data_IF_756558261841
#
_entry.id   IF_756558261841
#
_cell.length_a   1.000
_cell.length_b   1.000
_cell.length_c   1.000
_cell.angle_alpha   90.00
_cell.angle_beta   90.00
_cell.angle_gamma   90.00
#
_symmetry.space_group_name_H-M   'P 1'
#
loop_
_entity.id
_entity.type
_entity.pdbx_description
1 polymer ?
#
# COMPACT_ATOMS: atom_id res chain seq x y z
N UNK A 1 -1.86 -26.18 12.82
CA UNK A 1 -0.35 -26.41 12.20
C UNK A 1 0.16 -24.94 10.93
N UNK A 2 1.06 -24.51 11.10
CA UNK A 2 1.86 -23.71 10.26
C UNK A 2 1.61 -24.26 8.99
N UNK A 3 1.40 -23.44 7.91
CA UNK A 3 1.99 -23.62 6.30
C UNK A 3 3.03 -23.99 6.30
N UNK A 4 3.09 -25.01 5.09
CA UNK A 4 4.54 -25.24 4.85
C UNK A 4 5.59 -24.03 4.48
N UNK A 5 5.01 -23.37 4.17
CA UNK A 5 5.62 -21.81 3.53
C UNK A 5 5.96 -21.42 4.75
N UNK A 6 5.21 -21.19 6.28
CA UNK A 6 5.63 -20.74 6.88
C UNK A 6 6.84 -21.28 7.80
N UNK A 7 6.94 -23.02 7.68
CA UNK A 7 7.72 -23.52 8.23
C UNK A 7 9.19 -23.35 7.62
N UNK A 8 9.28 -23.33 6.30
CA UNK A 8 10.36 -23.16 5.30
C UNK A 8 10.85 -21.71 5.77
N UNK A 9 9.95 -20.60 5.98
CA UNK A 9 10.55 -19.24 6.12
C UNK A 9 11.18 -19.16 7.80
N UNK A 10 10.92 -19.64 8.21
CA UNK A 10 11.69 -19.87 9.56
C UNK A 10 13.19 -20.62 9.50
N UNK A 11 13.08 -21.62 8.79
CA UNK A 11 14.33 -22.17 8.63
C UNK A 11 15.42 -20.93 7.77
N UNK A 12 14.73 -20.35 7.44
CA UNK A 12 15.74 -19.51 6.26
C UNK A 12 17.04 -17.93 7.06
N UNK A 13 15.77 -17.82 8.49
CA UNK A 13 16.22 -16.97 9.06
C UNK A 13 17.24 -16.41 9.64
N UNK A 14 18.38 -17.12 9.63
CA UNK A 14 19.76 -17.11 9.98
C UNK A 14 20.37 -16.98 9.28
N UNK A 15 21.06 -15.18 9.74
CA UNK A 15 22.19 -14.56 9.32
C UNK A 15 21.94 -13.65 7.95
N UNK A 16 20.33 -13.41 7.80
CA UNK A 16 20.63 -11.77 7.04
C UNK A 16 21.10 -10.57 7.02
N UNK A 17 22.44 -10.59 6.82
CA UNK A 17 23.03 -9.23 7.28
C UNK A 17 22.52 -7.86 6.15
N UNK A 18 21.90 -6.85 7.33
CA UNK A 18 21.13 -5.38 6.53
C UNK A 18 22.44 -4.40 7.34
N UNK A 19 23.51 -4.83 7.46
CA UNK A 19 24.55 -3.84 7.92
C UNK A 19 25.61 -2.64 6.79
N UNK A 20 25.01 -3.12 5.48
CA UNK A 20 25.34 -2.61 4.66
C UNK A 20 23.54 -1.39 4.17
N UNK A 21 22.27 -1.20 4.95
CA UNK A 21 21.05 -0.51 4.62
C UNK A 21 21.71 0.62 5.36
N UNK A 22 20.52 1.29 5.48
CA UNK A 22 20.24 2.63 6.40
C UNK A 22 20.20 1.86 8.07
N UNK A 23 20.19 2.16 9.18
CA UNK A 23 20.23 1.67 10.03
C UNK A 23 18.66 1.92 10.44
N UNK A 24 17.95 3.07 9.83
CA UNK A 24 16.23 2.94 10.63
C UNK A 24 15.51 1.66 9.69
N UNK A 25 15.98 1.92 8.11
CA UNK A 25 15.16 1.00 7.87
C UNK A 25 15.40 -0.69 7.95
N UNK A 26 16.87 -0.58 8.26
CA UNK A 26 16.98 -2.17 8.85
C UNK A 26 16.31 -2.37 10.20
N UNK A 27 15.93 -1.44 11.14
CA UNK A 27 14.87 -1.57 12.24
C UNK A 27 13.72 -1.67 11.69
N UNK A 28 13.14 -1.24 10.76
CA UNK A 28 11.76 -1.64 10.39
C UNK A 28 11.58 -2.89 9.86
N UNK A 29 12.61 -3.33 9.72
CA UNK A 29 12.89 -4.67 8.91
C UNK A 29 12.30 -5.93 10.35
N UNK A 30 12.62 -5.37 11.29
CA UNK A 30 11.98 -6.26 12.34
C UNK A 30 10.50 -6.00 12.66
N UNK A 31 9.49 -5.09 12.33
CA UNK A 31 8.04 -4.82 12.30
C UNK A 31 8.04 -6.46 11.51
N UNK A 32 6.65 -6.45 12.41
CA UNK A 32 5.90 -8.06 12.45
C UNK A 32 4.81 -8.10 11.31
N UNK A 33 4.53 -8.55 10.38
CA UNK A 33 3.35 -8.74 9.30
C UNK A 33 2.54 -9.54 9.55
N UNK A 34 1.37 -9.73 9.22
CA UNK A 34 0.10 -10.83 9.78
C UNK A 34 0.41 -11.76 8.02
N UNK A 35 0.87 -12.67 8.70
CA UNK A 35 0.97 -13.76 7.04
C UNK A 35 -0.27 -13.92 6.83
N UNK A 36 -0.85 -14.41 5.88
CA UNK A 36 -2.12 -15.41 4.97
C UNK A 36 -2.14 -16.18 4.11
N UNK A 37 -2.97 -16.70 3.93
CA UNK A 37 -3.44 -17.80 2.74
C UNK A 37 -3.71 -16.90 1.82
N UNK A 38 -4.02 -17.57 0.43
CA UNK A 38 -4.77 -17.17 -0.73
C UNK A 38 -6.22 -16.48 -0.98
N UNK A 39 -6.97 -16.97 0.50
CA UNK A 39 -8.32 -16.51 0.70
C UNK A 39 -8.01 -15.33 1.78
N UNK A 40 -7.17 -14.80 2.29
CA UNK A 40 -7.11 -14.02 3.25
C UNK A 40 -6.97 -14.19 4.86
N UNK A 41 -6.87 -15.27 5.11
CA UNK A 41 -7.63 -16.18 6.46
C UNK A 41 -5.63 -16.01 7.15
N UNK A 42 -5.94 -15.47 8.19
CA UNK A 42 -4.74 -15.26 9.17
C UNK A 42 -4.10 -16.07 9.61
N UNK A 43 -2.45 -16.62 8.67
CA UNK A 43 -1.98 -17.78 9.08
C UNK A 43 -0.95 -18.15 10.14
N UNK A 44 -0.57 -16.76 10.52
CA UNK A 44 0.18 -16.62 11.47
C UNK A 44 1.14 -15.41 11.52
N UNK A 45 2.60 -14.84 11.79
CA UNK A 45 3.07 -13.81 11.76
C UNK A 45 5.10 -14.19 11.44
N UNK A 46 5.55 -13.42 10.96
CA UNK A 46 6.57 -12.96 10.81
C UNK A 46 7.21 -11.78 10.90
N UNK A 47 8.56 -11.22 10.81
CA UNK A 47 9.46 -10.15 10.80
C UNK A 47 9.20 -9.86 9.27
N UNK A 48 9.29 -7.99 8.91
CA UNK A 48 8.81 -7.77 7.68
C UNK A 48 10.15 -8.25 6.55
N UNK A 49 11.70 -8.36 7.18
CA UNK A 49 12.60 -8.95 6.29
C UNK A 49 12.25 -10.69 6.06
N UNK A 50 11.92 -11.56 6.52
CA UNK A 50 11.46 -12.58 6.15
C UNK A 50 10.27 -12.74 5.12
N UNK A 51 9.06 -11.57 5.19
CA UNK A 51 8.04 -11.71 4.19
C UNK A 51 8.50 -11.53 2.73
N UNK A 52 9.69 -10.28 2.45
CA UNK A 52 10.01 -9.81 1.49
C UNK A 52 11.59 -10.47 1.34
N UNK A 53 11.91 -11.67 1.55
CA UNK A 53 13.11 -12.12 0.69
C UNK A 53 12.51 -13.14 -0.26
N UNK A 54 13.00 -12.71 -1.50
CA UNK A 54 12.83 -13.74 -2.82
C UNK A 54 12.60 -15.52 -2.34
N UNK A 55 13.62 -15.83 -1.37
CA UNK A 55 13.85 -17.30 -1.70
C UNK A 55 12.25 -17.69 -0.68
N UNK A 56 11.46 -16.82 0.20
CA UNK A 56 10.87 -17.02 0.92
C UNK A 56 9.40 -16.57 0.24
N UNK A 57 9.49 -15.84 -0.57
CA UNK A 57 8.32 -15.34 -1.33
C UNK A 57 8.28 -16.52 -2.51
N UNK A 58 9.29 -17.22 -3.18
CA UNK A 58 9.07 -18.22 -4.23
C UNK A 58 8.85 -19.56 -4.08
N UNK A 59 8.69 -19.44 -2.12
CA UNK A 59 8.28 -21.03 -1.29
C UNK A 59 6.58 -20.53 -0.97
N UNK A 60 5.89 -19.76 -1.38
CA UNK A 60 4.61 -19.04 -1.99
C UNK A 60 4.51 -18.09 -0.33
N UNK A 61 5.50 -17.81 0.68
CA UNK A 61 5.07 -16.73 1.71
C UNK A 61 4.48 -15.55 1.27
N UNK A 62 2.87 -15.58 1.32
CA UNK A 62 2.28 -14.10 1.43
C UNK A 62 1.50 -13.25 2.65
N UNK A 63 1.54 -12.49 2.71
CA UNK A 63 1.10 -11.59 3.67
C UNK A 63 0.26 -10.34 3.55
N UNK A 64 -0.42 -9.75 4.23
CA UNK A 64 -1.15 -8.73 4.21
C UNK A 64 -0.66 -7.20 4.11
N UNK A 65 -1.23 -6.61 3.20
CA UNK A 65 -0.81 -5.17 3.05
C UNK A 65 -1.51 -4.26 2.68
N UNK A 66 -1.62 -2.71 2.44
CA UNK A 66 -2.72 -2.10 2.08
C UNK A 66 -1.57 -1.00 1.53
N UNK A 67 -2.34 -0.43 -0.18
CA UNK A 67 -2.15 0.54 -0.76
C UNK A 67 -3.55 1.96 -0.41
N UNK A 68 -3.16 3.40 -0.13
CA UNK A 68 -3.58 4.55 -0.06
C UNK A 68 -3.70 5.25 -1.08
N UNK A 69 -4.98 5.89 -1.35
CA UNK A 69 -4.75 6.84 -2.27
C UNK A 69 -5.42 8.23 -1.94
N UNK A 70 -4.87 9.29 -1.68
CA UNK A 70 -5.37 10.44 -1.10
C UNK A 70 -5.70 11.42 -2.50
N UNK A 71 -6.85 11.62 -2.19
CA UNK A 71 -7.47 12.86 -3.45
C UNK A 71 -7.64 14.28 -3.16
N UNK A 72 -6.95 15.05 -3.42
CA UNK A 72 -7.56 16.46 -2.99
C UNK A 72 -9.20 16.60 -3.47
N UNK A 73 -9.58 16.90 -2.14
CA UNK A 73 -11.38 17.65 -2.50
C UNK A 73 -11.44 18.45 -3.54
N UNK A 74 -10.65 19.45 -3.61
CA UNK A 74 -11.02 20.43 -4.52
C UNK A 74 -10.85 20.20 -6.19
N UNK A 75 -10.15 19.46 -6.37
CA UNK A 75 -9.51 19.47 -7.58
C UNK A 75 -9.29 18.01 -8.22
N UNK A 76 -9.76 17.08 -7.04
CA UNK A 76 -9.46 15.40 -7.93
C UNK A 76 -8.00 15.18 -8.21
N UNK A 77 -6.97 15.70 -7.81
CA UNK A 77 -5.90 15.61 -7.70
C UNK A 77 -5.25 14.42 -6.84
N UNK A 78 -4.48 13.16 -7.49
CA UNK A 78 -3.87 12.52 -6.46
C UNK A 78 -2.49 12.61 -5.82
N UNK A 79 -2.33 12.19 -4.48
CA UNK A 79 -1.25 12.48 -4.06
C UNK A 79 0.05 11.14 -4.50
N UNK A 80 0.43 11.40 -5.11
CA UNK A 80 1.71 10.57 -5.09
C UNK A 80 3.31 10.78 -4.15
N UNK A 81 3.92 9.97 -3.68
CA UNK A 81 5.08 9.97 -3.24
C UNK A 81 6.22 9.23 -3.96
N UNK A 82 7.35 9.73 -3.83
CA UNK A 82 8.79 9.58 -4.56
C UNK A 82 9.40 8.22 -3.18
N UNK A 83 9.42 6.85 -3.26
CA UNK A 83 10.21 6.51 -2.31
C UNK A 83 11.88 6.79 -1.64
N UNK A 84 11.93 6.94 -0.60
CA UNK A 84 13.51 7.28 -0.10
C UNK A 84 14.60 6.36 -0.97
N UNK A 85 15.59 6.80 -1.12
CA UNK A 85 16.55 6.27 -1.25
C UNK A 85 17.18 5.03 -0.64
N UNK A 86 17.41 4.86 0.87
CA UNK A 86 17.32 4.64 1.78
C UNK A 86 16.37 3.15 2.24
N UNK A 87 15.55 3.35 0.96
CA UNK A 87 14.21 2.07 1.32
C UNK A 87 15.10 0.84 0.88
N UNK A 88 14.68 -0.44 1.35
CA UNK A 88 15.51 -1.96 1.14
C UNK A 88 14.51 -2.60 0.42
N UNK A 89 13.28 -2.38 -0.14
CA UNK A 89 12.68 -2.96 -1.35
C UNK A 89 12.10 -1.50 -2.47
N UNK A 90 12.12 -1.37 -3.28
CA UNK A 90 12.01 -0.50 -4.62
C UNK A 90 11.99 0.92 -4.22
N UNK A 91 13.73 1.37 -3.82
CA UNK A 91 14.11 3.06 -3.63
C UNK A 91 13.96 3.73 -5.18
N UNK A 92 13.66 4.76 -4.64
CA UNK A 92 13.73 5.70 -5.78
C UNK A 92 12.46 6.02 -6.43
N UNK A 93 11.67 4.66 -6.84
CA UNK A 93 10.33 4.92 -7.36
C UNK A 93 9.22 5.72 -6.77
N UNK A 94 8.37 6.36 -7.84
CA UNK A 94 7.08 6.72 -7.62
C UNK A 94 6.32 5.86 -7.31
N UNK A 95 5.18 6.39 -6.55
CA UNK A 95 3.81 5.66 -6.42
C UNK A 95 2.66 6.36 -5.86
N UNK A 96 1.73 5.03 -5.42
CA UNK A 96 0.80 6.17 -4.78
C UNK A 96 1.05 6.41 -3.61
N UNK A 97 0.03 6.88 -2.67
CA UNK A 97 -0.11 8.49 -1.34
C UNK A 97 0.93 7.55 -0.25
N UNK A 98 0.73 6.20 0.03
CA UNK A 98 1.69 5.13 1.01
C UNK A 98 1.05 3.58 0.81
N UNK A 99 2.24 3.03 1.12
CA UNK A 99 1.71 1.65 0.50
C UNK A 99 2.78 0.88 1.98
N UNK A 100 2.15 -0.11 2.54
CA UNK A 100 2.73 -0.88 3.76
C UNK A 100 1.68 -1.74 4.43
N UNK A 101 2.33 -1.98 5.56
CA UNK A 101 1.74 -3.65 6.30
C UNK A 101 0.54 -3.33 7.56
N UNK A 102 -0.80 -3.71 7.91
CA UNK A 102 -0.74 -4.02 9.08
C UNK A 102 0.32 -4.48 9.86
N UNK A 103 0.22 -4.82 11.05
CA UNK A 103 1.60 -5.02 11.97
C UNK A 103 0.78 -5.93 13.01
N UNK A 104 1.17 -7.37 13.19
CA UNK A 104 1.01 -8.12 14.49
C UNK A 104 1.30 -7.44 15.80
N UNK A 105 2.09 -6.66 15.70
CA UNK A 105 2.38 -5.73 17.23
C UNK A 105 1.57 -4.65 17.44
N UNK A 106 0.22 -4.73 16.65
CA UNK A 106 -0.82 -3.85 17.34
C UNK A 106 -2.23 -4.88 16.87
N UNK A 107 -2.77 -4.42 18.26
CA UNK A 107 -4.36 -5.38 18.20
C UNK A 107 -5.23 -4.54 17.25
N UNK A 108 -5.67 -3.24 17.76
CA UNK A 108 -5.95 -2.49 16.91
C UNK A 108 -6.22 -3.11 15.16
N UNK A 109 -4.46 -3.24 14.73
CA UNK A 109 -4.21 -3.56 12.81
C UNK A 109 -4.69 -5.20 12.64
N UNK A 110 -5.00 -5.98 13.70
CA UNK A 110 -5.59 -7.06 13.38
C UNK A 110 -7.20 -7.54 13.47
N UNK A 111 -7.88 -6.34 13.64
CA UNK A 111 -9.31 -6.54 13.13
C UNK A 111 -9.64 -6.49 12.00
N UNK A 112 -10.23 -7.61 11.62
CA UNK A 112 -10.80 -7.74 10.29
C UNK A 112 -12.28 -6.74 9.75
N UNK A 113 -12.85 -7.16 10.52
CA UNK A 113 -14.56 -6.39 10.11
C UNK A 113 -14.41 -4.54 9.99
N UNK A 114 -14.99 -4.95 9.03
CA UNK A 114 -15.50 -3.98 7.62
C UNK A 114 -13.49 -3.14 7.95
N UNK A 115 -12.58 -3.88 7.18
CA UNK A 115 -11.17 -3.41 7.59
C UNK A 115 -10.50 -2.65 7.98
N UNK A 116 -10.79 -2.74 9.20
CA UNK A 116 -10.74 -1.54 10.17
C UNK A 116 -9.13 -1.69 10.20
N UNK A 117 -8.47 -2.93 10.96
CA UNK A 117 -7.40 -2.71 11.14
C UNK A 117 -6.53 -2.18 9.91
N UNK A 118 -6.52 -2.92 8.78
CA UNK A 118 -5.79 -1.88 7.73
C UNK A 118 -6.39 -0.09 7.43
N UNK A 119 -7.00 -0.05 7.70
CA UNK A 119 -7.52 2.01 8.29
C UNK A 119 -6.52 2.44 9.15
N UNK A 120 -6.55 1.67 9.98
CA UNK A 120 -6.01 2.23 11.55
C UNK A 120 -4.04 1.79 10.82
N UNK A 121 -3.42 0.72 10.48
CA UNK A 121 -2.60 0.98 9.82
C UNK A 121 -1.81 2.08 8.73
N UNK A 122 -3.12 2.44 7.63
CA UNK A 122 -2.88 2.93 7.02
C UNK A 122 -2.86 4.70 7.59
N UNK A 123 -4.02 4.89 8.72
CA UNK A 123 -3.43 5.92 8.95
C UNK A 123 -2.16 6.75 9.87
N UNK A 124 -1.69 5.19 10.38
CA UNK A 124 -0.59 5.23 11.72
C UNK A 124 0.42 5.29 10.49
N UNK A 125 0.68 4.77 8.93
CA UNK A 125 1.51 5.11 8.34
C UNK A 125 1.58 6.40 7.44
N UNK A 126 0.53 6.40 6.96
CA UNK A 126 0.66 8.19 6.44
C UNK A 126 1.15 9.14 7.53
N UNK A 127 0.74 9.18 8.70
CA UNK A 127 1.76 9.93 9.80
C UNK A 127 3.05 9.52 9.81
N UNK A 128 3.13 8.71 9.64
CA UNK A 128 4.75 8.19 9.58
C UNK A 128 5.69 8.59 8.48
N UNK A 129 5.26 8.19 7.62
CA UNK A 129 6.20 8.83 5.94
C UNK A 129 5.45 9.92 5.57
N UNK A 130 4.69 10.45 5.63
CA UNK A 130 3.97 11.81 4.93
C UNK A 130 3.77 12.79 5.93
N UNK A 131 3.80 12.68 7.14
CA UNK A 131 3.51 13.29 8.30
C UNK A 131 2.50 14.01 8.29
N UNK A 132 1.52 13.31 7.85
CA UNK A 132 0.18 13.51 7.38
C UNK A 132 -0.60 13.03 8.98
N UNK A 133 -0.93 14.85 9.60
CA UNK A 133 -1.52 14.02 11.25
C UNK A 133 -3.07 13.11 10.76
N UNK A 134 -3.19 12.05 11.93
CA UNK A 134 -3.81 11.23 11.79
C UNK A 134 -5.59 11.85 12.17
N UNK A 135 -5.26 13.14 12.66
CA UNK A 135 -6.83 13.43 12.85
C UNK A 135 -7.36 14.35 11.02
N UNK A 136 -6.44 14.41 10.06
CA UNK A 136 -6.77 14.79 8.95
C UNK A 136 -7.22 13.63 8.28
N UNK A 137 -6.82 12.63 8.48
CA UNK A 137 -7.47 10.84 7.82
C UNK A 137 -8.06 9.84 8.92
N UNK A 138 -9.15 10.67 9.27
CA UNK A 138 -10.11 10.22 9.92
C UNK A 138 -10.16 8.44 9.66
N UNK A 139 -10.24 6.94 10.30
CA UNK A 139 -11.19 6.17 10.15
C UNK A 139 -11.89 5.78 9.10
N UNK A 140 -13.08 6.74 9.47
CA UNK A 140 -14.05 6.46 8.96
C UNK A 140 -14.36 7.12 7.12
N UNK A 141 -13.37 8.20 7.23
CA UNK A 141 -12.71 8.43 5.80
C UNK A 141 -12.46 7.90 4.78
N UNK A 142 -11.66 6.33 5.16
CA UNK A 142 -11.03 5.37 4.47
C UNK A 142 -12.52 4.57 3.82
N UNK A 143 -12.40 4.73 2.22
CA UNK A 143 -13.03 4.36 1.21
C UNK A 143 -12.51 2.53 0.84
N UNK A 144 -12.97 1.50 1.16
CA UNK A 144 -12.25 0.23 0.46
C UNK A 144 -13.01 0.21 -0.74
N UNK A 145 -11.78 -0.34 -1.51
CA UNK A 145 -12.28 -0.83 -3.01
C UNK A 145 -12.49 -2.17 -3.00
N UNK A 146 -11.46 -2.71 -3.16
CA UNK A 146 -10.70 -4.27 -3.34
C UNK A 146 -9.55 -4.64 -2.35
N UNK A 147 -9.44 -6.09 -2.73
CA UNK A 147 -7.89 -6.67 -2.44
C UNK A 147 -7.27 -7.26 -3.87
N UNK A 148 -5.92 -6.83 -3.91
CA UNK A 148 -5.60 -7.69 -5.48
C UNK A 148 -4.18 -8.70 -4.36
N UNK A 149 -3.82 -9.82 -5.23
CA UNK A 149 -3.05 -10.85 -4.72
C UNK A 149 -1.74 -10.10 -5.84
N UNK A 150 -0.69 -9.54 -5.63
CA UNK A 150 0.12 -9.66 -6.74
C UNK A 150 1.79 -9.96 -6.20
N UNK A 151 2.65 -10.63 -6.92
CA UNK A 151 3.93 -10.88 -6.47
C UNK A 151 5.02 -9.71 -7.14
N UNK A 152 6.22 -9.20 -6.84
CA UNK A 152 7.06 -8.40 -7.72
C UNK A 152 8.51 -8.89 -6.95
N UNK A 153 9.29 -8.53 -7.42
CA UNK A 153 10.29 -8.69 -7.62
C UNK A 153 11.33 -7.56 -7.57
N UNK A 154 12.40 -7.17 -6.21
CA UNK A 154 12.73 -5.56 -6.31
C UNK A 154 14.33 -5.48 -7.09
N UNK A 155 14.88 -6.58 -6.29
CA UNK A 155 16.45 -6.65 -6.77
C UNK A 155 16.83 -8.12 -7.29
N UNK A 156 16.31 -9.25 -6.99
CA UNK A 156 16.73 -10.39 -6.71
C UNK A 156 16.81 -11.30 -5.62
N UNK A 157 16.87 -10.58 -4.51
CA UNK A 157 17.15 -10.68 -3.10
C UNK A 157 15.64 -10.09 -2.48
N UNK A 158 15.11 -9.26 -2.63
CA UNK A 158 14.05 -8.72 -1.99
C UNK A 158 13.05 -8.61 -3.46
N UNK A 159 11.44 -8.61 -2.35
CA UNK A 159 10.35 -8.74 -3.36
C UNK A 159 9.33 -8.25 -2.77
N UNK A 160 8.08 -8.43 -2.91
CA UNK A 160 6.38 -8.46 -2.42
C UNK A 160 6.20 -9.48 -3.03
N UNK A 161 5.11 -10.15 -2.12
CA UNK A 161 3.91 -11.02 -2.07
C UNK A 161 3.05 -10.97 -1.02
N UNK A 162 1.71 -9.99 -1.99
CA UNK A 162 1.06 -9.46 -0.89
C UNK A 162 -0.52 -9.53 -1.29
N UNK A 163 -1.51 -9.92 -0.41
CA UNK A 163 -2.87 -9.71 -0.58
C UNK A 163 -2.82 -7.97 0.10
N UNK A 164 -3.11 -6.66 -0.86
CA UNK A 164 -2.75 -5.67 -0.73
C UNK A 164 -4.39 -5.21 -0.97
N UNK A 165 -4.54 -4.63 0.53
CA UNK A 165 -5.77 -3.62 0.09
C UNK A 165 -6.20 -2.45 -0.07
N UNK A 166 -6.80 -1.83 -1.39
CA UNK A 166 -6.82 -0.80 -1.85
C UNK A 166 -7.92 0.46 -1.26
N UNK A 167 -7.36 1.16 -0.75
CA UNK A 167 -7.69 1.98 0.34
C UNK A 167 -8.06 3.82 -0.17
N UNK A 168 -9.13 4.10 -0.77
CA UNK A 168 -9.40 5.75 -1.20
C UNK A 168 -9.71 6.40 0.07
N UNK A 169 -9.12 8.08 0.21
CA UNK A 169 -9.69 8.65 0.62
C UNK A 169 -9.90 9.95 0.40
N UNK A 170 -10.37 11.16 0.45
CA UNK A 170 -10.83 12.06 -0.26
C UNK A 170 -10.37 13.74 1.38
N UNK A 171 -9.11 14.17 1.17
CA UNK A 171 -8.73 14.82 2.37
C UNK A 171 -7.68 16.03 1.69
N UNK A 172 -7.96 17.24 2.17
CA UNK A 172 -7.30 18.02 2.48
C UNK A 172 -5.89 18.14 3.50
N UNK A 173 -4.87 17.50 3.11
CA UNK A 173 -3.62 17.43 3.72
C UNK A 173 -2.52 18.02 4.04
N UNK A 174 -1.81 18.31 5.21
CA UNK A 174 -0.65 18.85 5.81
C UNK A 174 0.22 18.02 5.27
N UNK A 175 1.13 18.17 4.38
CA UNK A 175 2.45 16.98 4.38
C UNK A 175 3.93 17.57 4.78
N UNK A 176 4.35 16.76 5.37
CA UNK A 176 5.45 16.71 6.23
C UNK A 176 6.60 15.65 6.26
N UNK A 177 7.28 15.61 4.88
CA UNK A 177 7.47 14.48 5.04
C UNK A 177 9.38 14.04 5.68
N UNK A 178 8.80 12.58 6.00
CA UNK A 178 9.95 11.89 6.85
C UNK A 178 10.96 11.81 5.83
N UNK A 179 12.11 12.16 5.50
CA UNK A 179 13.49 11.86 4.60
C UNK A 179 13.80 10.57 4.56
N UNK A 180 13.86 9.76 5.52
CA UNK A 180 13.66 8.31 5.50
C UNK A 180 12.97 7.28 4.87
N UNK A 181 11.98 7.95 4.43
CA UNK A 181 10.78 7.02 4.18
C UNK A 181 10.57 7.61 2.42
N UNK A 182 10.59 8.83 2.33
CA UNK A 182 9.99 9.59 1.10
C UNK A 182 11.07 10.53 0.58
N UNK A 183 11.25 10.76 -0.43
CA UNK A 183 12.35 11.87 -1.08
C UNK A 183 11.60 13.05 -1.61
N UNK A 184 10.58 12.84 -1.91
CA UNK A 184 9.22 13.71 -2.79
C UNK A 184 7.79 13.03 -3.33
N UNK A 185 7.10 14.33 -2.91
CA UNK A 185 5.75 14.05 -3.35
C UNK A 185 5.10 15.11 -3.91
N UNK A 186 4.39 14.93 -4.74
CA UNK A 186 3.47 15.24 -5.85
C UNK A 186 1.79 15.02 -6.46
N UNK A 187 1.36 16.22 -5.90
CA UNK A 187 -0.19 15.88 -6.76
C UNK A 187 -0.28 15.94 -8.37
N UNK A 188 -0.82 15.05 -8.87
CA UNK A 188 -1.03 14.58 -10.54
C UNK A 188 -2.74 14.92 -10.28
N UNK A 189 -2.78 15.57 -11.29
CA UNK A 189 -4.15 15.10 -12.38
C UNK A 189 -4.26 13.43 -13.04
N UNK A 190 -4.89 13.19 -13.68
CA UNK A 190 -5.42 11.69 -14.60
C UNK A 190 -4.05 12.26 -16.07
N UNK A 191 -3.71 13.06 -16.34
CA UNK A 191 -3.14 13.55 -17.95
C UNK A 191 -1.84 13.89 -17.32
N UNK A 192 -1.63 14.30 -16.33
CA UNK A 192 0.01 14.66 -15.47
C UNK A 192 0.42 13.24 -15.42
N UNK A 193 -0.20 12.19 -14.53
CA UNK A 193 0.26 10.95 -14.29
C UNK A 193 0.42 10.21 -15.21
N UNK A 194 -0.51 10.14 -16.43
CA UNK A 194 -0.20 9.38 -17.89
C UNK A 194 1.20 9.77 -18.23
N UNK A 195 1.37 11.13 -18.38
CA UNK A 195 2.44 11.54 -18.64
C UNK A 195 3.84 10.75 -18.37
N UNK A 196 3.87 10.85 -17.37
CA UNK A 196 4.66 10.81 -16.31
C UNK A 196 4.81 8.79 -16.56
N UNK A 197 4.21 7.94 -16.79
CA UNK A 197 4.28 6.75 -16.82
C UNK A 197 5.27 6.74 -18.21
N UNK A 198 5.41 7.84 -19.16
CA UNK A 198 5.72 7.55 -20.85
C UNK A 198 7.25 8.39 -20.59
N UNK A 199 7.43 9.06 -20.08
CA UNK A 199 8.71 10.05 -19.46
C UNK A 199 9.58 8.88 -19.18
N UNK A 200 10.87 9.56 -20.44
CA UNK A 200 12.05 8.68 -19.63
C UNK A 200 12.59 8.95 -18.25
N UNK A 201 13.30 8.67 -17.25
CA UNK A 201 13.94 9.04 -15.71
C UNK A 201 12.12 8.84 -14.53
N UNK A 202 11.10 8.88 -15.17
CA UNK A 202 10.31 8.34 -13.82
C UNK A 202 10.26 6.92 -13.95
N UNK A 203 10.29 6.43 -12.62
CA UNK A 203 10.31 4.84 -12.25
C UNK A 203 9.55 4.49 -11.21
N UNK A 204 8.74 3.64 -11.36
CA UNK A 204 7.01 3.51 -10.91
C UNK A 204 7.54 2.32 -9.77
N UNK A 205 6.77 1.91 -8.75
CA UNK A 205 6.53 0.72 -8.19
C UNK A 205 5.96 -0.19 -8.90
N UNK A 206 5.82 -1.72 -9.08
CA UNK A 206 4.90 -2.67 -9.67
C UNK A 206 3.33 -2.61 -9.48
N UNK A 207 3.46 -2.67 -7.85
CA UNK A 207 2.01 -2.62 -8.14
C UNK A 207 0.84 -1.01 -8.46
N UNK A 208 2.08 -0.35 -8.22
CA UNK A 208 0.97 1.13 -8.56
C UNK A 208 0.92 0.79 -9.92
N UNK A 209 1.47 0.41 -10.85
CA UNK A 209 1.67 0.31 -12.29
C UNK A 209 0.69 -0.85 -12.81
N UNK A 210 0.39 -1.70 -12.18
CA UNK A 210 -1.09 -2.49 -12.05
C UNK A 210 -1.91 -2.20 -11.74
N UNK A 211 -2.03 -1.55 -10.52
CA UNK A 211 -3.37 -0.58 -10.38
C UNK A 211 -3.38 0.40 -11.30
N UNK A 212 -2.78 1.06 -11.75
CA UNK A 212 -3.15 2.38 -12.98
C UNK A 212 -3.37 1.38 -14.37
N UNK A 213 -3.00 0.38 -14.44
CA UNK A 213 -2.94 -0.08 -15.50
C UNK A 213 -4.59 -0.40 -15.44
N UNK A 214 -5.13 -1.57 -15.15
CA UNK A 214 -6.27 -2.26 -14.47
C UNK A 214 -7.33 -1.64 -14.10
N UNK A 215 -7.26 -0.51 -12.30
CA UNK A 215 -8.27 -0.03 -12.09
C UNK A 215 -8.48 1.53 -11.88
N UNK A 216 -6.85 2.09 -11.56
CA UNK A 216 -6.77 3.50 -10.79
C UNK A 216 -7.71 4.14 -11.76
N UNK A 217 -7.62 4.30 -13.49
CA UNK A 217 -8.43 5.23 -13.84
C UNK A 217 -9.92 5.36 -14.38
N UNK A 218 -10.17 3.83 -13.94
CA UNK A 218 -11.59 3.85 -13.89
C UNK A 218 -12.06 4.61 -12.17
N UNK A 219 -11.43 3.65 -11.58
CA UNK A 219 -12.27 4.45 -10.61
C UNK A 219 -12.05 6.02 -10.25
N UNK A 220 -10.90 6.85 -10.53
CA UNK A 220 -11.05 7.84 -10.85
C UNK A 220 -11.53 8.85 -11.61
N UNK A 221 -12.22 8.37 -12.59
CA UNK A 221 -13.45 8.59 -13.32
C UNK A 221 -14.26 8.65 -12.79
N UNK A 222 -14.76 7.70 -11.94
CA UNK A 222 -16.54 7.51 -11.28
C UNK A 222 -15.68 8.77 -9.54
N UNK A 223 -14.80 8.82 -9.29
CA UNK A 223 -14.44 9.99 -7.93
C UNK A 223 -15.00 11.14 -8.94
N UNK A 224 -14.92 11.36 -9.90
CA UNK A 224 -14.62 12.55 -10.65
C UNK A 224 -15.91 13.20 -10.87
N UNK A 225 -16.69 11.97 -11.55
CA UNK A 225 -18.25 12.26 -11.66
C UNK A 225 -18.82 12.83 -11.08
N UNK A 226 -18.80 12.46 -9.39
CA UNK A 226 -19.87 12.38 -8.14
C UNK A 226 -19.85 13.27 -7.41
N UNK A 227 -18.94 14.54 -8.27
CA UNK A 227 -18.65 16.16 -7.36
C UNK A 227 -20.30 16.13 -6.62
N UNK A 228 -19.68 16.58 -5.43
CA UNK A 228 -20.83 17.29 -4.68
C UNK A 228 -21.58 18.58 -4.79
N UNK A 229 -22.43 19.01 -4.55
CA UNK A 229 -22.95 20.60 -4.42
C UNK A 229 -22.08 21.46 -4.69
N UNK A 230 -21.23 21.46 -3.47
CA UNK A 230 -20.34 22.08 -3.90
C UNK A 230 -18.78 21.75 -4.55
N UNK A 231 -18.69 21.58 -5.38
CA UNK A 231 -18.15 20.75 -6.33
C UNK A 231 -16.98 20.02 -6.11
N UNK A 232 -16.65 19.54 -4.70
CA UNK A 232 -15.85 18.53 -4.33
C UNK A 232 -16.10 17.38 -4.95
N UNK A 233 -14.70 16.46 -4.70
CA UNK A 233 -14.92 15.44 -5.01
C UNK A 233 -14.97 14.25 -3.24
N UNK A 234 -15.48 13.01 -3.33
CA UNK A 234 -15.69 12.60 -2.06
C UNK A 234 -15.88 11.28 -2.22
N UNK A 235 -14.52 10.50 -1.52
CA UNK A 235 -13.86 8.76 -2.10
C UNK A 235 -15.40 8.14 -1.70
N UNK A 236 -16.31 8.58 -0.35
CA UNK A 236 -17.37 8.01 0.15
C UNK A 236 -18.31 8.16 -1.06
N UNK A 237 -18.49 9.06 -2.04
CA UNK A 237 -20.01 8.58 -2.79
C UNK A 237 -19.26 7.38 -3.58
N UNK A 238 -18.30 6.64 -3.88
CA UNK A 238 -18.04 5.63 -4.36
C UNK A 238 -18.51 3.91 -3.32
N UNK A 239 -18.86 4.37 -2.39
CA UNK A 239 -19.81 3.14 -1.75
C UNK A 239 -21.25 3.28 -1.67
N UNK A 240 -21.83 4.26 -2.11
CA UNK A 240 -23.05 4.66 -2.54
C UNK A 240 -23.73 4.48 -4.24
N UNK A 241 -23.25 4.41 -4.86
CA UNK A 241 -23.56 3.94 -6.01
C UNK A 241 -23.88 2.36 -6.41
N UNK A 242 -24.90 2.41 -7.50
CA UNK A 242 -24.61 0.85 -8.13
C UNK A 242 -23.75 0.32 -9.09
N UNK A 243 -22.44 0.76 -8.43
CA UNK A 243 -21.28 0.24 -9.00
C UNK A 243 -20.53 -0.69 -7.90
N UNK A 244 -21.65 -1.69 -7.99
CA UNK A 244 -21.07 -2.85 -7.09
C UNK A 244 -19.94 -3.18 -8.31
N UNK A 245 -20.14 -3.09 -9.72
CA UNK A 245 -19.18 -3.43 -10.57
C UNK A 245 -18.29 -2.60 -10.06
N UNK A 246 -17.73 -1.69 -9.56
CA UNK A 246 -15.96 -1.44 -8.82
C UNK A 246 -15.48 -1.93 -7.83
N UNK A 247 -16.52 -2.31 -6.54
CA UNK A 247 -15.78 -2.76 -5.51
C UNK A 247 -16.18 -4.11 -5.55
N UNK A 248 -14.71 -4.51 -5.67
CA UNK A 248 -15.17 -6.52 -6.00
C UNK A 248 -14.47 -6.99 -4.39
N UNK A 249 -15.71 -8.18 -3.58
CA UNK A 249 -15.00 -8.44 -2.71
C UNK A 249 -13.92 -9.86 -3.02
N UNK A 250 -13.83 -9.95 -4.15
CA UNK A 250 -13.03 -11.26 -4.15
C UNK A 250 -11.75 -10.42 -4.51
N UNK A 251 -10.42 -11.60 -4.09
CA UNK A 251 -9.23 -11.47 -4.30
C UNK A 251 -8.79 -11.14 -5.90
N UNK A 252 -8.48 -10.16 -6.77
CA UNK A 252 -8.04 -9.92 -7.88
C UNK A 252 -6.21 -10.31 -8.06
N UNK A 253 -6.47 -11.79 -8.58
CA UNK A 253 -4.69 -11.68 -8.73
C UNK A 253 -4.57 -11.29 -10.32
N UNK A 254 -3.40 -10.31 -9.84
CA UNK A 254 -2.58 -9.71 -11.00
C UNK A 254 -1.10 -10.38 -11.01
N UNK A 255 -0.87 -10.70 -12.63
CA UNK A 255 0.43 -10.96 -12.94
C UNK A 255 1.12 -9.82 -13.64
#
# INVERSE_FOLDING_TARGET
MSSPAVQAAKATLAGIDLSSYDPKQSRLMDERCILVDEEDNAIGTTDKKTCHLMENINKGLLHRAFSVFIFRPSDGKLLLQQRASEKITFPNMWTNTCCSHPLDDFEAEKVEENQLGVKIAGSRKLEHELGIPQSQTPIDSFQYLTRIHYLAPSDGKWGEHEIDYILFLTADVTVTPNLNEIQAYKYVDKEELQVMFKEEGHSFTPWFKLIARDFLFGWWDELLKRRGTDGKVSAKSLAGGTSQQYIDRSIIEIV
#
